data_IF_119133766408
#
_entry.id   IF_119133766408
#
_cell.length_a   1.000
_cell.length_b   1.000
_cell.length_c   1.000
_cell.angle_alpha   90.00
_cell.angle_beta   90.00
_cell.angle_gamma   90.00
#
_symmetry.space_group_name_H-M   'P 1'
#
loop_
_entity.id
_entity.type
_entity.pdbx_description
1 polymer ?
2 polymer ?
3 non-polymer ?
4 non-polymer ?
5 water ?
#
# COMPACT_ATOMS: atom_id res chain seq x y z
N UNK A 1 -9.04 20.32 11.93
CA UNK A 1 -9.62 19.05 11.40
C UNK A 1 -10.86 18.64 12.16
N UNK A 2 -11.70 17.82 11.51
CA UNK A 2 -12.95 17.41 12.14
C UNK A 2 -12.69 16.57 13.38
N UNK A 3 -11.56 15.89 13.44
CA UNK A 3 -11.23 15.05 14.59
C UNK A 3 -10.41 15.79 15.65
N UNK A 4 -10.19 17.09 15.47
CA UNK A 4 -9.32 17.83 16.35
C UNK A 4 -9.79 17.93 17.79
N UNK A 5 -11.10 17.83 18.01
CA UNK A 5 -11.64 17.92 19.37
C UNK A 5 -11.71 16.57 20.08
N UNK A 6 -11.37 15.46 19.41
CA UNK A 6 -11.44 14.16 20.05
C UNK A 6 -10.09 13.75 20.60
N UNK A 7 -10.13 13.13 21.78
CA UNK A 7 -8.91 12.62 22.39
C UNK A 7 -8.22 11.62 21.49
N UNK A 8 -6.88 11.61 21.52
CA UNK A 8 -6.10 10.63 20.78
C UNK A 8 -6.53 9.20 21.10
N UNK A 9 -6.66 8.90 22.38
CA UNK A 9 -7.02 7.52 22.78
C UNK A 9 -8.41 7.15 22.28
N UNK A 10 -9.35 8.11 22.28
CA UNK A 10 -10.70 7.84 21.78
C UNK A 10 -10.69 7.57 20.27
N UNK A 11 -9.86 8.30 19.54
CA UNK A 11 -9.70 8.07 18.11
C UNK A 11 -9.20 6.68 17.84
N UNK A 12 -8.16 6.24 18.56
CA UNK A 12 -7.65 4.89 18.40
C UNK A 12 -8.72 3.87 18.77
N UNK A 13 -9.41 4.10 19.88
CA UNK A 13 -10.51 3.21 20.28
C UNK A 13 -11.55 3.08 19.18
N UNK A 14 -11.94 4.22 18.58
CA UNK A 14 -12.98 4.20 17.58
C UNK A 14 -12.48 3.64 16.25
N UNK A 15 -11.20 3.78 15.94
CA UNK A 15 -10.68 3.12 14.73
C UNK A 15 -10.79 1.60 14.86
N UNK A 16 -10.55 1.09 16.06
CA UNK A 16 -10.68 -0.36 16.28
C UNK A 16 -12.12 -0.80 16.17
N UNK A 17 -13.06 0.01 16.67
CA UNK A 17 -14.49 -0.30 16.50
C UNK A 17 -14.87 -0.29 15.02
N UNK A 18 -14.42 0.70 14.27
CA UNK A 18 -14.70 0.78 12.85
C UNK A 18 -14.12 -0.44 12.13
N UNK A 19 -12.93 -0.90 12.54
CA UNK A 19 -12.39 -2.14 11.98
C UNK A 19 -13.36 -3.31 12.19
N UNK A 20 -13.79 -3.54 13.42
CA UNK A 20 -14.72 -4.64 13.69
C UNK A 20 -15.99 -4.53 12.87
N UNK A 21 -16.44 -3.29 12.60
CA UNK A 21 -17.64 -3.04 11.82
C UNK A 21 -17.37 -2.92 10.32
N UNK A 22 -16.15 -3.14 9.87
CA UNK A 22 -15.80 -3.00 8.46
C UNK A 22 -16.22 -1.64 7.89
N UNK A 23 -16.12 -0.61 8.73
CA UNK A 23 -16.45 0.77 8.35
C UNK A 23 -15.14 1.52 8.08
N UNK A 24 -14.54 1.18 6.94
CA UNK A 24 -13.14 1.55 6.71
C UNK A 24 -12.96 3.03 6.41
N UNK A 25 -13.98 3.69 5.84
CA UNK A 25 -13.88 5.14 5.66
C UNK A 25 -13.80 5.83 7.02
N UNK A 26 -14.63 5.41 7.98
CA UNK A 26 -14.56 5.96 9.33
C UNK A 26 -13.19 5.65 9.95
N UNK A 27 -12.75 4.40 9.82
CA UNK A 27 -11.49 3.95 10.40
C UNK A 27 -10.35 4.81 9.92
N UNK A 28 -10.36 5.14 8.63
CA UNK A 28 -9.35 6.00 8.07
C UNK A 28 -9.44 7.42 8.61
N UNK A 29 -10.66 7.96 8.75
CA UNK A 29 -10.81 9.29 9.30
C UNK A 29 -10.36 9.37 10.74
N UNK A 30 -10.63 8.32 11.54
CA UNK A 30 -10.18 8.32 12.92
C UNK A 30 -8.65 8.27 13.00
N UNK A 31 -8.00 7.45 12.17
CA UNK A 31 -6.56 7.37 12.23
C UNK A 31 -5.88 8.61 11.69
N UNK A 32 -6.42 9.19 10.63
CA UNK A 32 -5.92 10.49 10.17
C UNK A 32 -5.95 11.49 11.33
N UNK A 33 -7.07 11.51 12.06
CA UNK A 33 -7.14 12.37 13.23
C UNK A 33 -6.08 12.02 14.26
N UNK A 34 -5.84 10.73 14.47
CA UNK A 34 -4.85 10.31 15.43
C UNK A 34 -3.47 10.75 14.96
N UNK A 35 -3.15 10.58 13.68
CA UNK A 35 -1.87 11.04 13.17
C UNK A 35 -1.71 12.53 13.43
N UNK A 36 -2.77 13.31 13.20
CA UNK A 36 -2.64 14.75 13.26
C UNK A 36 -2.49 15.27 14.69
N UNK A 37 -2.61 14.41 15.71
CA UNK A 37 -2.29 14.84 17.06
C UNK A 37 -0.80 15.13 17.24
N UNK A 38 0.05 14.64 16.33
CA UNK A 38 1.45 14.99 16.34
C UNK A 38 2.37 14.01 17.03
N UNK A 39 1.85 12.95 17.60
CA UNK A 39 2.67 11.94 18.26
C UNK A 39 2.94 10.77 17.33
N UNK A 40 4.09 10.13 17.51
CA UNK A 40 4.40 8.97 16.69
C UNK A 40 3.36 7.89 16.92
N UNK A 41 3.17 7.02 15.92
CA UNK A 41 2.27 5.89 16.09
C UNK A 41 3.04 4.70 16.59
N UNK A 42 2.42 3.91 17.47
CA UNK A 42 2.95 2.59 17.84
C UNK A 42 2.80 1.61 16.68
N UNK A 43 3.33 0.40 16.87
CA UNK A 43 3.23 -0.61 15.83
C UNK A 43 1.77 -0.99 15.56
N UNK A 44 1.00 -1.24 16.61
CA UNK A 44 -0.40 -1.59 16.41
C UNK A 44 -1.15 -0.46 15.75
N UNK A 45 -0.75 0.79 16.01
CA UNK A 45 -1.43 1.93 15.45
C UNK A 45 -1.06 2.13 13.98
N UNK A 46 0.20 1.83 13.63
CA UNK A 46 0.59 1.86 12.23
C UNK A 46 -0.24 0.90 11.41
N UNK A 47 -0.49 -0.29 11.96
CA UNK A 47 -1.27 -1.28 11.23
C UNK A 47 -2.71 -0.84 11.05
N UNK A 48 -3.31 -0.19 12.06
CA UNK A 48 -4.65 0.34 11.90
C UNK A 48 -4.70 1.36 10.78
N UNK A 49 -3.69 2.25 10.73
CA UNK A 49 -3.63 3.27 9.67
C UNK A 49 -3.57 2.62 8.30
N UNK A 50 -2.71 1.62 8.12
CA UNK A 50 -2.48 1.10 6.78
C UNK A 50 -3.66 0.28 6.32
N UNK A 51 -4.26 -0.51 7.23
CA UNK A 51 -5.42 -1.30 6.87
C UNK A 51 -6.58 -0.40 6.46
N UNK A 52 -6.78 0.69 7.19
CA UNK A 52 -7.92 1.56 6.91
C UNK A 52 -7.87 2.09 5.48
N UNK A 53 -6.76 2.72 5.12
CA UNK A 53 -6.65 3.29 3.78
C UNK A 53 -6.44 2.23 2.71
N UNK A 54 -5.83 1.09 3.04
CA UNK A 54 -5.74 0.02 2.05
C UNK A 54 -7.10 -0.44 1.59
N UNK A 55 -8.08 -0.52 2.50
CA UNK A 55 -9.41 -0.95 2.13
C UNK A 55 -10.20 0.14 1.42
N UNK A 56 -10.04 1.41 1.81
CA UNK A 56 -10.70 2.52 1.13
C UNK A 56 -10.24 2.61 -0.32
N UNK A 57 -8.93 2.78 -0.52
CA UNK A 57 -8.39 2.91 -1.87
C UNK A 57 -8.61 1.62 -2.65
N UNK A 58 -8.54 0.47 -1.97
CA UNK A 58 -8.79 -0.79 -2.66
C UNK A 58 -10.14 -0.84 -3.32
N UNK A 59 -11.19 -0.42 -2.60
CA UNK A 59 -12.51 -0.36 -3.22
C UNK A 59 -12.59 0.64 -4.35
N UNK A 60 -11.91 1.79 -4.21
CA UNK A 60 -11.90 2.79 -5.27
C UNK A 60 -11.20 2.26 -6.51
N UNK A 61 -10.08 1.55 -6.32
CA UNK A 61 -9.36 0.97 -7.45
C UNK A 61 -10.18 -0.10 -8.15
N UNK A 62 -10.83 -0.99 -7.39
CA UNK A 62 -11.65 -2.01 -8.05
C UNK A 62 -12.77 -1.36 -8.88
N UNK A 63 -13.41 -0.35 -8.34
CA UNK A 63 -14.45 0.30 -9.12
C UNK A 63 -13.87 1.05 -10.32
N UNK A 64 -12.68 1.65 -10.16
CA UNK A 64 -12.04 2.32 -11.29
C UNK A 64 -11.72 1.32 -12.39
N UNK A 65 -11.22 0.13 -12.03
CA UNK A 65 -10.98 -0.89 -13.06
C UNK A 65 -12.26 -1.36 -13.76
N UNK A 66 -13.39 -1.44 -13.04
CA UNK A 66 -14.64 -1.82 -13.69
C UNK A 66 -15.01 -0.79 -14.76
N UNK A 67 -15.00 0.48 -14.38
CA UNK A 67 -15.41 1.55 -15.30
C UNK A 67 -14.43 1.71 -16.46
N UNK A 68 -13.13 1.56 -16.18
CA UNK A 68 -12.13 1.67 -17.24
C UNK A 68 -12.30 0.58 -18.27
N UNK A 69 -12.58 -0.66 -17.83
CA UNK A 69 -12.87 -1.74 -18.76
C UNK A 69 -14.08 -1.42 -19.63
N UNK A 70 -15.13 -0.86 -19.04
CA UNK A 70 -16.29 -0.47 -19.84
C UNK A 70 -15.90 0.64 -20.80
N UNK A 71 -15.08 1.60 -20.34
CA UNK A 71 -14.65 2.69 -21.20
C UNK A 71 -13.88 2.17 -22.40
N UNK A 72 -12.98 1.20 -22.15
CA UNK A 72 -12.18 0.65 -23.25
C UNK A 72 -13.06 -0.11 -24.24
N UNK A 73 -14.03 -0.86 -23.75
CA UNK A 73 -14.95 -1.55 -24.65
C UNK A 73 -15.73 -0.56 -25.50
N UNK A 74 -16.02 0.62 -24.97
CA UNK A 74 -16.76 1.65 -25.70
C UNK A 74 -15.92 2.34 -26.76
N UNK A 75 -14.63 2.03 -26.84
CA UNK A 75 -13.76 2.61 -27.86
C UNK A 75 -13.23 1.56 -28.84
N UNK A 76 -13.74 0.32 -28.78
CA UNK A 76 -13.39 -0.69 -29.77
C UNK A 76 -14.07 -0.32 -31.09
N UNK A 78 -16.63 -0.85 -33.58
CA UNK A 78 -17.95 -1.44 -33.71
C UNK A 78 -18.90 -1.03 -32.60
N UNK A 79 -18.34 -0.53 -31.49
CA UNK A 79 -19.14 -0.18 -30.33
C UNK A 79 -19.99 1.04 -30.58
N UNK A 80 -21.22 1.01 -30.06
CA UNK A 80 -22.17 2.09 -30.28
C UNK A 80 -21.86 3.25 -29.35
N UNK A 81 -21.73 4.46 -29.93
CA UNK A 81 -21.56 5.65 -29.13
C UNK A 81 -22.63 5.73 -28.05
N UNK A 82 -22.20 5.90 -26.80
CA UNK A 82 -23.14 6.05 -25.68
C UNK A 82 -23.06 7.41 -25.02
N UNK A 83 -22.15 8.29 -25.46
CA UNK A 83 -22.00 9.61 -24.88
C UNK A 83 -20.84 9.70 -23.92
N UNK A 84 -20.76 10.81 -23.17
CA UNK A 84 -19.61 11.02 -22.29
C UNK A 84 -19.76 10.43 -20.90
N UNK A 85 -20.88 9.73 -20.61
CA UNK A 85 -21.17 9.38 -19.24
C UNK A 85 -20.12 8.41 -18.67
N UNK A 86 -19.66 7.46 -19.47
CA UNK A 86 -18.71 6.50 -18.94
C UNK A 86 -17.41 7.20 -18.57
N UNK A 87 -16.86 8.00 -19.49
CA UNK A 87 -15.67 8.76 -19.16
C UNK A 87 -15.91 9.65 -17.95
N UNK A 88 -17.07 10.29 -17.86
CA UNK A 88 -17.30 11.22 -16.76
C UNK A 88 -17.25 10.49 -15.43
N UNK A 89 -17.91 9.33 -15.37
CA UNK A 89 -18.00 8.62 -14.09
C UNK A 89 -16.69 7.92 -13.72
N UNK A 90 -15.98 7.40 -14.73
CA UNK A 90 -14.61 6.95 -14.49
C UNK A 90 -13.73 8.08 -13.96
N UNK A 91 -13.83 9.28 -14.54
CA UNK A 91 -13.08 10.42 -14.00
C UNK A 91 -13.52 10.75 -12.56
N UNK A 92 -14.81 10.68 -12.28
CA UNK A 92 -15.29 11.01 -10.94
C UNK A 92 -14.62 10.10 -9.90
N UNK A 93 -14.65 8.77 -10.16
CA UNK A 93 -14.04 7.82 -9.24
C UNK A 93 -12.55 8.02 -9.18
N UNK A 94 -11.93 8.33 -10.32
CA UNK A 94 -10.49 8.52 -10.38
C UNK A 94 -10.08 9.71 -9.52
N UNK A 95 -10.80 10.82 -9.62
CA UNK A 95 -10.46 12.00 -8.85
C UNK A 95 -10.60 11.75 -7.34
N UNK A 96 -11.64 11.01 -6.94
CA UNK A 96 -11.77 10.63 -5.53
C UNK A 96 -10.59 9.76 -5.09
N UNK A 97 -10.25 8.78 -5.89
CA UNK A 97 -9.11 7.92 -5.60
C UNK A 97 -7.83 8.74 -5.45
N UNK A 98 -7.53 9.60 -6.43
CA UNK A 98 -6.35 10.45 -6.32
C UNK A 98 -6.38 11.30 -5.05
N UNK A 99 -7.58 11.69 -4.61
CA UNK A 99 -7.68 12.51 -3.40
C UNK A 99 -7.26 11.76 -2.15
N UNK A 100 -7.71 10.51 -2.04
CA UNK A 100 -7.31 9.69 -0.90
C UNK A 100 -5.80 9.46 -0.94
N UNK A 101 -5.27 9.12 -2.10
CA UNK A 101 -3.83 8.89 -2.19
C UNK A 101 -3.07 10.14 -1.77
N UNK A 102 -3.56 11.31 -2.18
CA UNK A 102 -2.87 12.54 -1.82
C UNK A 102 -2.94 12.76 -0.32
N UNK A 103 -4.08 12.40 0.30
CA UNK A 103 -4.24 12.58 1.74
C UNK A 103 -3.26 11.69 2.50
N UNK A 104 -3.10 10.44 2.06
CA UNK A 104 -2.18 9.52 2.72
C UNK A 104 -0.74 9.98 2.51
N UNK A 105 -0.40 10.41 1.29
CA UNK A 105 0.97 10.88 1.07
C UNK A 105 1.26 12.10 1.92
N UNK A 106 0.24 12.93 2.16
CA UNK A 106 0.45 14.11 2.98
C UNK A 106 0.66 13.79 4.43
N UNK A 107 -0.03 12.75 4.94
CA UNK A 107 0.21 12.32 6.31
C UNK A 107 1.63 11.81 6.44
N UNK A 108 2.08 10.98 5.49
CA UNK A 108 3.44 10.48 5.57
C UNK A 108 4.42 11.63 5.52
N UNK A 109 4.15 12.63 4.70
CA UNK A 109 5.07 13.77 4.58
C UNK A 109 4.97 14.72 5.76
N UNK A 110 3.84 14.71 6.49
CA UNK A 110 3.57 15.62 7.58
C UNK A 110 2.97 14.87 8.78
N UNK A 111 3.82 14.23 9.61
CA UNK A 111 5.27 14.19 9.48
C UNK A 111 5.80 12.79 9.87
N UNK A 112 5.08 11.74 9.44
CA UNK A 112 5.36 10.39 9.91
C UNK A 112 6.76 9.90 9.52
N UNK A 113 7.14 10.05 8.25
CA UNK A 113 8.42 9.53 7.79
C UNK A 113 9.57 10.28 8.46
N UNK A 114 9.43 11.58 8.58
CA UNK A 114 10.51 12.43 9.06
C UNK A 114 10.86 12.15 10.51
N UNK A 115 9.88 11.71 11.31
CA UNK A 115 10.09 11.43 12.72
C UNK A 115 10.30 9.95 13.03
N UNK A 116 10.27 9.08 12.02
CA UNK A 116 10.46 7.64 12.23
C UNK A 116 11.95 7.33 12.14
N UNK A 117 12.53 6.89 13.27
CA UNK A 117 13.92 6.52 13.33
C UNK A 117 14.17 5.02 13.34
N UNK A 118 13.36 4.28 14.09
CA UNK A 118 13.49 2.84 14.10
C UNK A 118 13.16 2.26 12.73
N UNK A 119 13.88 1.20 12.35
CA UNK A 119 13.68 0.64 11.02
C UNK A 119 12.25 0.15 10.83
N UNK A 120 11.64 -0.41 11.87
CA UNK A 120 10.32 -1.02 11.70
C UNK A 120 9.27 0.02 11.29
N UNK A 121 9.41 1.25 11.77
CA UNK A 121 8.49 2.29 11.40
C UNK A 121 8.90 2.96 10.09
N UNK A 122 10.19 3.26 9.94
CA UNK A 122 10.61 3.98 8.74
C UNK A 122 10.34 3.17 7.49
N UNK A 123 10.62 1.87 7.53
CA UNK A 123 10.35 1.03 6.37
C UNK A 123 8.86 0.92 6.12
N UNK A 124 8.08 0.76 7.19
CA UNK A 124 6.63 0.69 7.07
C UNK A 124 6.06 1.90 6.35
N UNK A 125 6.49 3.11 6.74
CA UNK A 125 5.94 4.31 6.14
C UNK A 125 6.45 4.50 4.72
N UNK A 126 7.73 4.15 4.45
CA UNK A 126 8.23 4.30 3.10
C UNK A 126 7.56 3.31 2.16
N UNK A 127 7.25 2.10 2.64
CA UNK A 127 6.47 1.18 1.83
C UNK A 127 5.13 1.81 1.47
N UNK A 128 4.43 2.35 2.49
CA UNK A 128 3.15 3.02 2.24
C UNK A 128 3.29 4.11 1.18
N UNK A 129 4.35 4.92 1.28
CA UNK A 129 4.58 5.97 0.28
C UNK A 129 4.71 5.36 -1.12
N UNK A 130 5.41 4.25 -1.25
CA UNK A 130 5.53 3.64 -2.57
C UNK A 130 4.21 3.09 -3.03
N UNK A 131 3.44 2.50 -2.11
CA UNK A 131 2.14 1.95 -2.46
C UNK A 131 1.22 3.02 -3.04
N UNK A 132 1.09 4.17 -2.39
CA UNK A 132 0.10 5.16 -2.82
C UNK A 132 0.58 5.94 -4.03
N UNK A 133 1.89 6.15 -4.19
CA UNK A 133 2.40 6.61 -5.50
C UNK A 133 2.13 5.57 -6.58
N UNK A 134 2.29 4.28 -6.27
CA UNK A 134 1.95 3.23 -7.22
C UNK A 134 0.47 3.31 -7.63
N UNK A 135 -0.43 3.57 -6.66
CA UNK A 135 -1.84 3.67 -6.99
C UNK A 135 -2.09 4.87 -7.89
N UNK A 136 -1.36 5.97 -7.67
CA UNK A 136 -1.49 7.13 -8.56
C UNK A 136 -0.99 6.77 -9.97
N UNK A 137 0.05 5.92 -10.05
CA UNK A 137 0.58 5.49 -11.35
C UNK A 137 -0.41 4.62 -12.12
N UNK A 138 -1.20 3.81 -11.43
CA UNK A 138 -2.17 2.96 -12.12
C UNK A 138 -3.11 3.78 -12.99
N UNK A 139 -3.48 4.98 -12.54
CA UNK A 139 -4.45 5.80 -13.27
C UNK A 139 -3.79 6.95 -14.00
N UNK A 140 -2.46 7.06 -13.98
CA UNK A 140 -1.80 8.17 -14.66
C UNK A 140 -1.64 7.89 -16.15
N UNK A 141 -1.71 8.96 -16.94
CA UNK A 141 -1.50 8.90 -18.38
C UNK A 141 -0.74 10.14 -18.86
N UNK A 143 1.14 12.87 -19.23
CA UNK A 143 2.31 13.73 -19.11
C UNK A 143 3.02 13.53 -17.78
N UNK A 144 2.42 12.71 -16.92
CA UNK A 144 2.82 12.62 -15.53
C UNK A 144 3.19 11.22 -15.05
N UNK A 145 2.86 10.18 -15.82
CA UNK A 145 3.05 8.83 -15.32
C UNK A 145 4.51 8.59 -14.94
N UNK A 146 5.45 9.08 -15.75
CA UNK A 146 6.86 8.77 -15.51
C UNK A 146 7.35 9.31 -14.16
N UNK A 147 6.95 10.53 -13.79
CA UNK A 147 7.44 11.12 -12.56
C UNK A 147 6.77 10.48 -11.35
N UNK A 148 5.52 10.05 -11.50
CA UNK A 148 4.85 9.33 -10.42
C UNK A 148 5.50 7.96 -10.22
N UNK A 149 5.76 7.24 -11.31
CA UNK A 149 6.46 5.95 -11.25
C UNK A 149 7.81 6.09 -10.55
N UNK A 150 8.58 7.12 -10.89
CA UNK A 150 9.88 7.27 -10.24
C UNK A 150 9.74 7.60 -8.75
N UNK A 151 8.72 8.39 -8.39
CA UNK A 151 8.46 8.61 -6.95
C UNK A 151 8.20 7.30 -6.20
N UNK A 152 7.40 6.42 -6.78
CA UNK A 152 7.11 5.15 -6.14
C UNK A 152 8.39 4.33 -5.98
N UNK A 153 9.17 4.23 -7.06
CA UNK A 153 10.41 3.43 -7.04
C UNK A 153 11.38 3.96 -5.99
N UNK A 154 11.56 5.30 -5.95
CA UNK A 154 12.45 5.92 -4.99
C UNK A 154 12.03 5.60 -3.55
N UNK A 155 10.73 5.64 -3.28
CA UNK A 155 10.26 5.33 -1.92
C UNK A 155 10.49 3.85 -1.60
N UNK A 156 10.10 2.97 -2.53
CA UNK A 156 10.34 1.55 -2.33
C UNK A 156 11.83 1.25 -2.15
N UNK A 157 12.67 1.90 -2.96
CA UNK A 157 14.09 1.56 -2.96
C UNK A 157 14.76 1.91 -1.64
N UNK A 158 14.40 3.07 -1.07
CA UNK A 158 14.94 3.48 0.22
C UNK A 158 14.47 2.55 1.33
N UNK A 159 13.18 2.14 1.29
CA UNK A 159 12.71 1.14 2.24
C UNK A 159 13.48 -0.17 2.07
N UNK A 160 13.70 -0.57 0.82
CA UNK A 160 14.46 -1.79 0.56
C UNK A 160 15.83 -1.70 1.20
N UNK A 161 16.53 -0.59 0.96
CA UNK A 161 17.88 -0.42 1.51
C UNK A 161 17.89 -0.56 3.02
N UNK A 162 16.98 0.17 3.71
CA UNK A 162 16.94 0.12 5.17
C UNK A 162 16.60 -1.30 5.63
N UNK A 163 15.63 -1.93 4.99
CA UNK A 163 15.14 -3.22 5.45
C UNK A 163 16.23 -4.29 5.32
N UNK A 164 17.03 -4.23 4.28
CA UNK A 164 18.11 -5.19 4.13
C UNK A 164 19.20 -4.98 5.19
N UNK A 165 19.46 -3.74 5.55
CA UNK A 165 20.53 -3.48 6.51
C UNK A 165 20.08 -3.76 7.94
N UNK A 166 18.81 -3.48 8.25
CA UNK A 166 18.40 -3.36 9.65
C UNK A 166 17.38 -4.38 10.11
N UNK A 167 16.83 -5.20 9.22
CA UNK A 167 15.82 -6.17 9.61
C UNK A 167 16.25 -7.57 9.19
N UNK A 168 15.79 -8.60 9.89
CA UNK A 168 16.04 -9.99 9.45
C UNK A 168 15.23 -10.32 8.22
N UNK A 169 15.69 -11.31 7.44
CA UNK A 169 15.01 -11.60 6.16
C UNK A 169 13.60 -12.09 6.31
N UNK A 170 13.21 -12.50 7.50
CA UNK A 170 11.86 -12.98 7.80
C UNK A 170 10.93 -11.90 8.33
N UNK A 171 11.43 -10.70 8.54
CA UNK A 171 10.58 -9.65 9.10
C UNK A 171 9.37 -9.43 8.19
N UNK A 172 8.14 -9.43 8.75
CA UNK A 172 6.96 -9.31 7.90
C UNK A 172 6.90 -8.02 7.08
N UNK A 173 7.35 -6.90 7.63
CA UNK A 173 7.36 -5.67 6.87
C UNK A 173 8.33 -5.78 5.69
N UNK A 174 9.54 -6.33 5.95
CA UNK A 174 10.50 -6.51 4.85
C UNK A 174 9.93 -7.40 3.76
N UNK A 175 9.27 -8.49 4.17
CA UNK A 175 8.66 -9.39 3.19
C UNK A 175 7.53 -8.71 2.42
N UNK A 176 6.69 -7.94 3.11
CA UNK A 176 5.56 -7.28 2.45
C UNK A 176 6.00 -6.17 1.50
N UNK A 177 6.99 -5.39 1.91
CA UNK A 177 7.65 -4.47 1.00
C UNK A 177 8.16 -5.18 -0.27
N UNK A 178 8.93 -6.24 -0.11
CA UNK A 178 9.46 -6.93 -1.28
C UNK A 178 8.34 -7.44 -2.16
N UNK A 179 7.24 -7.94 -1.56
CA UNK A 179 6.13 -8.40 -2.37
C UNK A 179 5.62 -7.29 -3.28
N UNK A 180 5.36 -6.10 -2.70
CA UNK A 180 4.74 -5.01 -3.45
C UNK A 180 5.70 -4.35 -4.43
N UNK A 181 6.99 -4.25 -4.07
CA UNK A 181 7.99 -3.70 -4.98
C UNK A 181 8.21 -4.63 -6.17
N UNK A 182 8.12 -5.95 -5.94
CA UNK A 182 8.14 -6.90 -7.04
C UNK A 182 6.95 -6.69 -7.98
N UNK A 183 5.74 -6.54 -7.44
CA UNK A 183 4.58 -6.29 -8.32
C UNK A 183 4.73 -4.93 -9.01
N UNK A 184 5.33 -3.96 -8.34
CA UNK A 184 5.65 -2.68 -8.98
C UNK A 184 6.50 -2.90 -10.23
N UNK A 185 7.59 -3.67 -10.08
CA UNK A 185 8.42 -3.98 -11.24
C UNK A 185 7.62 -4.67 -12.34
N UNK A 186 6.70 -5.56 -11.97
CA UNK A 186 6.05 -6.43 -12.94
C UNK A 186 5.08 -5.66 -13.82
N UNK A 187 4.18 -4.88 -13.22
CA UNK A 187 3.02 -4.34 -13.92
C UNK A 187 3.03 -2.83 -14.05
N UNK A 188 3.94 -2.13 -13.38
CA UNK A 188 4.07 -0.67 -13.49
C UNK A 188 5.31 -0.27 -14.28
N UNK A 189 6.49 -0.81 -13.89
CA UNK A 189 7.77 -0.38 -14.44
C UNK A 189 8.24 -1.26 -15.59
N UNK A 190 7.37 -2.15 -16.07
CA UNK A 190 7.64 -3.01 -17.23
C UNK A 190 8.95 -3.79 -17.08
N UNK A 191 9.16 -4.37 -15.90
CA UNK A 191 10.41 -5.07 -15.58
C UNK A 191 10.10 -6.44 -14.94
N UNK A 192 9.47 -7.35 -15.70
CA UNK A 192 9.07 -8.64 -15.12
C UNK A 192 10.24 -9.47 -14.64
N UNK A 193 11.40 -9.38 -15.29
CA UNK A 193 12.52 -10.17 -14.80
C UNK A 193 12.99 -9.67 -13.44
N UNK A 194 13.02 -8.35 -13.24
CA UNK A 194 13.38 -7.81 -11.92
C UNK A 194 12.34 -8.24 -10.88
N UNK A 195 11.07 -8.30 -11.28
CA UNK A 195 10.02 -8.71 -10.35
C UNK A 195 10.20 -10.15 -9.92
N UNK A 196 10.49 -11.02 -10.88
CA UNK A 196 10.67 -12.44 -10.57
C UNK A 196 11.90 -12.65 -9.70
N UNK A 197 13.03 -12.05 -10.10
CA UNK A 197 14.25 -12.16 -9.32
C UNK A 197 14.03 -11.68 -7.88
N UNK A 198 13.31 -10.57 -7.71
CA UNK A 198 13.13 -10.03 -6.37
C UNK A 198 12.25 -10.94 -5.52
N UNK A 199 11.19 -11.49 -6.11
CA UNK A 199 10.33 -12.37 -5.34
C UNK A 199 11.06 -13.67 -4.98
N UNK A 200 11.90 -14.17 -5.86
CA UNK A 200 12.58 -15.44 -5.57
C UNK A 200 13.66 -15.27 -4.50
N UNK A 201 14.52 -14.26 -4.67
CA UNK A 201 15.54 -13.99 -3.67
C UNK A 201 14.92 -13.78 -2.29
N UNK A 202 13.86 -12.98 -2.24
CA UNK A 202 13.18 -12.70 -0.99
C UNK A 202 12.62 -13.97 -0.36
N UNK A 203 11.93 -14.79 -1.15
CA UNK A 203 11.39 -16.05 -0.61
C UNK A 203 12.52 -16.94 -0.12
N UNK A 204 13.58 -17.09 -0.93
CA UNK A 204 14.63 -18.03 -0.59
C UNK A 204 15.38 -17.62 0.66
N UNK A 205 15.61 -16.32 0.84
CA UNK A 205 16.37 -15.87 2.00
C UNK A 205 15.54 -15.91 3.28
N UNK A 206 14.23 -15.73 3.18
CA UNK A 206 13.40 -15.95 4.37
C UNK A 206 13.32 -17.44 4.71
N UNK A 207 13.20 -18.30 3.70
CA UNK A 207 13.15 -19.75 3.96
C UNK A 207 14.36 -20.19 4.78
N UNK A 208 15.55 -19.69 4.43
CA UNK A 208 16.76 -20.06 5.15
C UNK A 208 16.79 -19.55 6.58
N UNK A 209 15.97 -18.57 6.91
CA UNK A 209 15.99 -17.96 8.23
C UNK A 209 14.89 -18.50 9.15
N UNK A 210 14.03 -19.39 8.64
CA UNK A 210 12.89 -19.82 9.44
C UNK A 210 13.34 -20.56 10.69
N UNK A 211 14.49 -21.25 10.61
CA UNK A 211 14.94 -22.05 11.74
C UNK A 211 15.24 -21.23 12.99
N UNK A 212 15.40 -19.91 12.86
CA UNK A 212 15.66 -19.06 14.01
C UNK A 212 14.39 -18.64 14.73
N UNK A 213 13.22 -18.97 14.21
CA UNK A 213 11.96 -18.35 14.63
C UNK A 213 11.19 -19.25 15.58
N UNK A 214 10.55 -18.63 16.56
CA UNK A 214 9.62 -19.32 17.44
C UNK A 214 8.37 -19.76 16.69
N UNK A 215 7.80 -20.87 17.15
CA UNK A 215 6.60 -21.42 16.54
C UNK A 215 5.41 -20.52 16.84
N UNK A 216 4.64 -20.19 15.80
CA UNK A 216 3.40 -19.45 15.93
C UNK A 216 3.63 -18.00 16.31
N UNK A 217 4.84 -17.50 16.18
CA UNK A 217 5.13 -16.09 16.35
C UNK A 217 5.29 -15.37 15.01
N UNK A 218 5.05 -16.06 13.90
CA UNK A 218 5.31 -15.49 12.57
C UNK A 218 4.21 -15.88 11.59
N UNK A 219 2.97 -15.88 12.06
CA UNK A 219 1.84 -16.16 11.17
C UNK A 219 1.82 -15.19 9.99
N UNK A 220 2.17 -13.92 10.22
CA UNK A 220 2.09 -12.95 9.12
C UNK A 220 3.20 -13.18 8.10
N UNK A 221 4.41 -13.50 8.56
CA UNK A 221 5.52 -13.76 7.65
C UNK A 221 5.26 -15.00 6.79
N UNK A 222 4.68 -16.04 7.39
CA UNK A 222 4.40 -17.25 6.63
C UNK A 222 3.34 -16.99 5.57
N UNK A 223 2.33 -16.17 5.91
CA UNK A 223 1.32 -15.77 4.93
C UNK A 223 1.97 -15.07 3.76
N UNK A 224 2.82 -14.08 4.03
CA UNK A 224 3.46 -13.30 2.96
C UNK A 224 4.39 -14.17 2.13
N UNK A 225 5.07 -15.14 2.73
CA UNK A 225 5.89 -16.06 1.94
C UNK A 225 5.05 -16.85 0.96
N UNK A 226 3.86 -17.29 1.39
CA UNK A 226 2.95 -17.92 0.44
C UNK A 226 2.48 -16.93 -0.63
N UNK A 227 2.37 -15.65 -0.28
CA UNK A 227 1.96 -14.67 -1.28
C UNK A 227 3.07 -14.49 -2.32
N UNK A 228 4.34 -14.46 -1.87
CA UNK A 228 5.46 -14.45 -2.80
C UNK A 228 5.48 -15.69 -3.69
N UNK A 229 5.25 -16.86 -3.10
CA UNK A 229 5.25 -18.09 -3.88
C UNK A 229 4.13 -18.09 -4.89
N UNK A 230 2.96 -17.55 -4.51
CA UNK A 230 1.83 -17.51 -5.44
C UNK A 230 2.17 -16.64 -6.65
N UNK A 231 2.74 -15.43 -6.41
CA UNK A 231 3.06 -14.56 -7.53
C UNK A 231 4.06 -15.23 -8.47
N UNK A 232 5.06 -15.92 -7.92
CA UNK A 232 6.05 -16.60 -8.76
C UNK A 232 5.41 -17.66 -9.64
N UNK A 233 4.48 -18.45 -9.08
CA UNK A 233 3.82 -19.49 -9.85
C UNK A 233 3.00 -18.90 -10.97
N UNK A 234 2.38 -17.75 -10.71
CA UNK A 234 1.59 -17.06 -11.70
C UNK A 234 2.45 -16.49 -12.82
N UNK A 235 3.67 -16.06 -12.53
CA UNK A 235 4.54 -15.38 -13.48
C UNK A 235 5.52 -16.28 -14.19
N UNK A 236 5.62 -17.55 -13.79
CA UNK A 236 6.59 -18.48 -14.35
C UNK A 236 5.95 -19.82 -14.72
N UNK B 7 -4.47 -12.54 -10.66
CA UNK B 7 -4.63 -12.33 -9.24
C UNK B 7 -3.29 -12.35 -8.51
N UNK B 8 -2.32 -11.58 -8.99
CA UNK B 8 -1.12 -11.39 -8.20
C UNK B 8 -1.51 -10.72 -6.89
N UNK B 9 -0.73 -11.00 -5.86
CA UNK B 9 -0.97 -10.46 -4.54
C UNK B 9 -0.15 -9.24 -4.22
N UNK B 11 0.17 -6.56 -0.53
CA UNK B 11 -0.21 -6.58 0.89
C UNK B 11 -0.08 -5.18 1.48
#
# INVERSE_FOLDING_TARGET
>A
GAMGSMERASLIQKAKLAEQAERYEDMAAFMKGAVEKGEELSCEERNLLSVAYKNVVGGQRAAWRVLSSIEQKSNEEGSEEKGPEVREYREKVETELQGVCDTVLGLLDSHLIKEAGDAESRVFYLKMKGDYYRYLAEVATGDDKKRIIDSARSAYQEAMDISKKEMPPTNPIRLGLALNFSVFHYEIANSPEEAISLAKTTFDEAMADLHTLSEDSYKDSTLIMQLLRDNLTLWTADNAGEEGGEAPQEPQS
>B
KSPEKNERHXC
#
